data_IF_125199920285
#
_entry.id   IF_125199920285
#
_cell.length_a   1.000
_cell.length_b   1.000
_cell.length_c   1.000
_cell.angle_alpha   90.00
_cell.angle_beta   90.00
_cell.angle_gamma   90.00
#
_symmetry.space_group_name_H-M   'P 1'
#
loop_
_entity.id
_entity.type
_entity.pdbx_description
1 polymer ?
#
# COMPACT_ATOMS: atom_id res chain seq x y z
N UNK A 1 -26.25 -52.86 15.56
CA UNK A 1 -26.98 -51.70 14.73
C UNK A 1 -26.38 -51.64 13.08
N UNK A 2 -27.46 -52.27 12.14
CA UNK A 2 -27.11 -52.35 10.87
C UNK A 2 -27.77 -50.98 9.80
N UNK A 3 -26.80 -50.17 9.34
CA UNK A 3 -27.31 -48.79 8.93
C UNK A 3 -27.63 -49.36 7.09
N UNK A 4 -28.75 -48.96 6.81
CA UNK A 4 -29.36 -49.50 5.55
C UNK A 4 -28.59 -49.15 4.74
N UNK A 5 -28.28 -49.21 3.05
CA UNK A 5 -28.38 -48.87 2.24
C UNK A 5 -29.30 -48.25 1.35
N UNK A 6 -29.30 -46.81 0.98
CA UNK A 6 -30.46 -46.04 0.57
C UNK A 6 -29.91 -46.18 -1.41
N UNK A 7 -30.83 -46.86 -1.86
CA UNK A 7 -30.56 -46.75 -3.18
C UNK A 7 -30.42 -45.63 -3.87
N UNK A 8 -29.26 -44.84 -4.80
CA UNK A 8 -29.23 -44.02 -5.71
C UNK A 8 -30.12 -44.27 -6.71
N UNK A 9 -31.26 -43.25 -6.57
CA UNK A 9 -31.79 -42.96 -7.83
C UNK A 9 -31.47 -41.99 -8.71
N UNK A 10 -31.19 -42.48 -9.95
CA UNK A 10 -30.23 -42.34 -11.24
C UNK A 10 -30.91 -41.43 -11.91
N UNK A 11 -30.92 -39.85 -11.89
CA UNK A 11 -31.05 -38.97 -12.46
C UNK A 11 -30.89 -38.86 -14.18
N UNK A 12 -32.12 -39.28 -14.82
CA UNK A 12 -31.67 -39.46 -16.25
C UNK A 12 -30.96 -38.06 -17.25
N UNK A 13 -30.31 -38.01 -17.81
CA UNK A 13 -29.53 -36.41 -18.41
C UNK A 13 -30.42 -36.05 -19.32
N UNK A 14 -30.93 -34.58 -18.95
CA UNK A 14 -31.32 -33.74 -19.27
C UNK A 14 -31.23 -33.17 -20.86
N UNK A 15 -31.37 -33.75 -21.51
CA UNK A 15 -31.14 -33.14 -23.01
C UNK A 15 -30.67 -31.83 -23.37
N UNK A 16 -29.75 -30.87 -23.74
CA UNK A 16 -30.26 -29.45 -23.40
C UNK A 16 -30.93 -28.98 -24.84
N UNK A 17 -31.81 -28.40 -24.51
CA UNK A 17 -32.57 -27.83 -25.38
C UNK A 17 -31.43 -26.59 -25.87
N UNK A 18 -31.67 -25.74 -27.53
CA UNK A 18 -31.00 -24.89 -27.40
C UNK A 18 -31.16 -23.07 -27.23
N UNK A 19 -30.30 -23.59 -26.16
CA UNK A 19 -30.43 -21.70 -25.75
C UNK A 19 -29.74 -20.96 -26.59
N UNK A 20 -30.57 -19.89 -27.12
CA UNK A 20 -30.14 -18.72 -28.13
C UNK A 20 -28.86 -18.04 -26.76
N UNK A 21 -27.75 -18.05 -28.12
CA UNK A 21 -26.53 -17.59 -27.03
C UNK A 21 -26.44 -15.77 -26.84
N UNK A 22 -27.20 -15.42 -26.11
CA UNK A 22 -26.61 -13.97 -25.29
C UNK A 22 -25.44 -13.91 -24.66
N UNK A 23 -24.69 -13.10 -25.59
CA UNK A 23 -23.73 -12.81 -25.10
C UNK A 23 -23.19 -12.69 -23.68
N UNK A 24 -22.29 -12.87 -22.68
CA UNK A 24 -22.58 -12.76 -21.59
C UNK A 24 -21.83 -11.19 -21.39
N UNK A 25 -22.46 -10.24 -20.48
CA UNK A 25 -21.24 -9.34 -20.38
C UNK A 25 -19.91 -9.57 -20.12
N UNK A 26 -19.18 -8.79 -20.54
CA UNK A 26 -17.77 -8.89 -20.53
C UNK A 26 -17.45 -8.67 -18.58
N UNK A 27 -17.58 -9.59 -18.18
CA UNK A 27 -16.83 -10.05 -16.75
C UNK A 27 -15.32 -9.70 -17.08
N UNK A 28 -15.17 -8.53 -16.93
CA UNK A 28 -13.64 -8.43 -16.87
C UNK A 28 -13.01 -9.49 -16.12
N UNK A 29 -11.71 -9.36 -15.96
CA UNK A 29 -11.45 -10.61 -15.27
C UNK A 29 -11.02 -9.95 -13.97
N UNK A 30 -11.17 -11.02 -13.30
CA UNK A 30 -10.86 -10.30 -11.66
C UNK A 30 -9.43 -10.06 -11.16
N UNK A 31 -8.43 -10.45 -12.10
CA UNK A 31 -7.19 -9.84 -12.46
C UNK A 31 -6.95 -8.35 -13.05
N UNK A 32 -8.14 -7.90 -13.79
CA UNK A 32 -8.41 -6.65 -14.17
C UNK A 32 -8.80 -5.80 -13.50
N UNK A 33 -9.37 -5.93 -12.75
CA UNK A 33 -9.89 -5.54 -11.98
C UNK A 33 -9.19 -5.27 -10.47
N UNK A 34 -8.52 -6.12 -10.36
CA UNK A 34 -6.79 -5.79 -9.20
C UNK A 34 -6.13 -5.20 -9.80
N UNK A 35 -5.40 -5.45 -10.71
CA UNK A 35 -4.57 -4.06 -11.54
C UNK A 35 -5.08 -2.99 -11.35
N UNK A 36 -6.15 -2.16 -11.89
CA UNK A 36 -6.76 -1.35 -11.98
C UNK A 36 -6.74 -0.49 -10.68
N UNK A 37 -7.23 -1.33 -9.53
CA UNK A 37 -6.73 -0.53 -7.78
C UNK A 37 -5.76 -0.51 -7.77
N UNK A 38 -4.41 -1.64 -7.81
CA UNK A 38 -3.35 -1.34 -8.26
C UNK A 38 -2.44 -0.22 -8.32
N UNK A 39 -2.40 0.55 -9.87
CA UNK A 39 -2.62 1.40 -10.52
C UNK A 39 -2.50 2.94 -9.71
N UNK A 40 -3.37 3.25 -8.50
CA UNK A 40 -3.21 4.23 -7.72
C UNK A 40 -2.29 4.92 -7.02
N UNK A 41 -1.23 3.52 -7.02
CA UNK A 41 0.02 4.06 -6.06
C UNK A 41 0.51 5.13 -7.52
N UNK A 42 0.69 6.31 -6.74
CA UNK A 42 1.95 7.15 -7.24
C UNK A 42 3.42 7.00 -6.60
N UNK A 43 3.99 6.47 -7.84
CA UNK A 43 5.41 6.15 -7.58
C UNK A 43 5.74 7.60 -6.89
N UNK A 44 6.19 7.90 -5.95
CA UNK A 44 7.37 9.30 -5.48
C UNK A 44 8.53 8.70 -6.32
N UNK A 45 9.49 9.42 -6.93
CA UNK A 45 10.06 9.77 -6.88
C UNK A 45 11.09 10.14 -5.57
N UNK A 46 11.87 8.76 -5.01
CA UNK A 46 12.09 9.04 -3.65
C UNK A 46 13.55 10.01 -3.52
N UNK A 47 14.11 9.79 -4.63
CA UNK A 47 15.55 10.55 -4.71
C UNK A 47 15.40 11.95 -4.93
N UNK A 48 14.24 12.58 -5.60
CA UNK A 48 13.97 13.91 -6.02
C UNK A 48 13.27 14.16 -4.44
N UNK A 49 12.32 13.61 -4.17
CA UNK A 49 11.84 14.21 -2.66
C UNK A 49 12.61 14.45 -1.04
N UNK A 50 14.00 13.57 -1.66
CA UNK A 50 15.05 13.57 -0.30
C UNK A 50 15.88 14.62 -0.87
N UNK A 51 16.00 15.00 -1.92
CA UNK A 51 16.96 16.35 -2.26
C UNK A 51 15.74 17.79 -2.09
N UNK A 52 14.52 17.59 -2.07
CA UNK A 52 13.87 18.69 -1.81
C UNK A 52 13.89 19.07 -0.17
N UNK A 53 13.75 17.96 0.28
CA UNK A 53 13.73 17.91 1.81
C UNK A 53 15.53 18.17 2.78
N UNK A 54 16.31 17.99 1.94
CA UNK A 54 17.78 19.08 2.37
C UNK A 54 17.92 20.43 1.96
N UNK A 55 16.81 20.93 0.74
CA UNK A 55 16.47 22.30 0.42
C UNK A 55 16.48 22.87 1.23
N UNK A 56 15.04 22.39 1.81
CA UNK A 56 14.06 23.07 3.14
C UNK A 56 15.11 22.36 4.47
N UNK A 57 16.04 21.64 4.83
CA UNK A 57 16.78 21.72 5.37
C UNK A 57 18.00 23.02 5.84
N UNK A 58 18.21 23.21 4.69
CA UNK A 58 19.64 24.00 4.01
C UNK A 58 19.17 25.58 4.64
N UNK A 59 17.73 26.06 4.08
CA UNK A 59 16.97 27.18 4.28
C UNK A 59 16.71 27.75 5.94
N UNK A 60 16.09 26.74 6.35
CA UNK A 60 15.91 26.15 7.86
C UNK A 60 17.12 26.60 8.33
N UNK A 61 18.50 25.91 8.49
CA UNK A 61 19.39 26.24 8.91
C UNK A 61 20.20 27.85 9.06
N UNK A 62 19.74 27.74 7.95
CA UNK A 62 20.13 29.69 7.29
C UNK A 62 19.09 30.85 7.92
N UNK A 63 17.61 30.77 8.29
CA UNK A 63 16.68 31.27 8.31
C UNK A 63 15.93 30.58 9.23
N UNK A 64 16.35 30.30 10.66
CA UNK A 64 15.53 29.28 11.62
C UNK A 64 14.06 30.42 11.81
N UNK A 65 13.20 30.52 11.20
CA UNK A 65 12.03 31.18 10.77
C UNK A 65 10.77 30.23 11.01
N UNK A 66 9.48 30.19 11.56
CA UNK A 66 8.51 29.23 11.45
C UNK A 66 7.98 28.89 10.09
N UNK A 67 7.71 29.80 9.33
CA UNK A 67 7.47 29.94 7.37
C UNK A 67 8.56 28.79 6.65
N UNK A 68 10.09 28.75 7.34
CA UNK A 68 11.09 27.51 7.02
C UNK A 68 10.32 26.30 7.50
N UNK A 69 10.59 25.99 8.81
CA UNK A 69 9.60 25.04 9.76
C UNK A 69 8.94 24.09 9.13
N UNK A 70 7.82 25.03 8.97
CA UNK A 70 6.72 24.31 8.51
C UNK A 70 6.45 23.45 7.17
N UNK A 71 7.37 24.13 6.24
CA UNK A 71 7.31 23.33 4.93
C UNK A 71 8.30 22.00 4.94
N UNK A 72 9.47 21.86 5.81
CA UNK A 72 10.50 21.14 6.28
C UNK A 72 9.35 19.92 6.72
N UNK A 73 8.69 20.12 7.94
CA UNK A 73 8.01 19.66 8.32
C UNK A 73 7.00 18.35 7.77
N UNK A 74 6.76 19.22 6.75
CA UNK A 74 5.14 18.66 5.95
C UNK A 74 5.88 18.11 5.21
N UNK A 75 6.99 18.34 3.85
CA UNK A 75 7.72 17.70 3.20
C UNK A 75 8.43 16.28 3.82
N UNK A 76 8.97 16.07 5.20
CA UNK A 76 9.60 15.03 6.02
C UNK A 76 8.41 14.01 6.00
N UNK A 77 7.29 14.57 6.35
CA UNK A 77 6.13 13.73 7.06
C UNK A 77 5.72 13.08 5.62
N UNK A 78 5.13 14.19 3.97
CA UNK A 78 4.94 13.32 2.70
C UNK A 78 5.39 11.61 2.94
N UNK A 79 7.06 11.93 3.28
CA UNK A 79 7.81 10.97 2.69
C UNK A 79 7.45 9.66 3.68
N UNK A 80 7.58 10.00 4.68
CA UNK A 80 7.57 8.82 5.60
C UNK A 80 6.13 8.04 5.27
N UNK A 81 4.72 8.74 5.09
CA UNK A 81 3.69 8.52 5.10
C UNK A 81 3.95 7.88 3.62
N UNK A 82 4.45 7.99 2.41
CA UNK A 82 4.72 7.74 1.16
C UNK A 82 5.48 5.73 1.64
N UNK A 83 6.53 6.05 2.54
CA UNK A 83 7.39 4.78 2.83
C UNK A 83 6.49 4.15 3.41
N UNK A 84 5.70 4.13 4.56
CA UNK A 84 4.35 3.67 5.25
C UNK A 84 3.41 3.37 4.54
N UNK A 85 3.16 3.99 3.46
CA UNK A 85 1.98 2.99 2.73
C UNK A 85 2.88 2.10 1.93
N UNK A 86 3.53 2.44 1.03
CA UNK A 86 4.61 1.20 0.73
C UNK A 86 4.81 0.43 1.39
N UNK A 87 5.30 0.07 2.50
CA UNK A 87 5.67 -1.21 3.47
C UNK A 87 4.80 -2.06 3.66
N UNK A 88 3.53 -1.72 3.42
CA UNK A 88 2.44 -2.45 3.28
C UNK A 88 1.75 -3.14 2.18
N UNK A 89 2.32 -2.89 0.99
CA UNK A 89 2.78 -3.82 -0.35
C UNK A 89 3.36 -4.63 0.02
N UNK A 90 2.74 -5.61 -0.42
CA UNK A 90 3.27 -7.12 -0.57
C UNK A 90 3.69 -6.66 -2.21
N UNK A 91 4.98 -7.29 -2.51
CA UNK A 91 5.85 -7.49 -3.27
C UNK A 91 6.64 -8.70 -3.07
N UNK A 92 6.24 -9.20 -4.46
CA UNK A 92 7.10 -11.14 -4.73
C UNK A 92 8.71 -10.02 -4.40
N UNK A 93 9.22 -10.37 -2.67
CA UNK A 93 10.28 -10.31 -2.46
C UNK A 93 11.61 -11.45 -2.85
N UNK A 94 12.48 -11.92 -2.74
CA UNK A 94 13.66 -13.12 -2.99
C UNK A 94 13.73 -13.24 -1.40
N UNK A 95 13.78 -12.08 -0.74
CA UNK A 95 14.09 -11.99 1.04
C UNK A 95 13.20 -12.07 1.69
N UNK A 96 12.74 -12.52 2.61
CA UNK A 96 12.15 -12.01 3.75
C UNK A 96 12.41 -11.31 5.15
N UNK A 97 11.89 -10.48 5.03
CA UNK A 97 12.66 -9.54 6.22
C UNK A 97 11.45 -9.63 8.00
N UNK A 98 11.60 -10.01 8.62
CA UNK A 98 11.03 -10.67 9.49
C UNK A 98 10.81 -9.20 10.49
N UNK A 99 11.60 -8.49 10.38
CA UNK A 99 11.79 -7.35 11.43
C UNK A 99 11.24 -6.17 10.54
N UNK A 100 11.57 -6.06 9.20
CA UNK A 100 11.20 -4.45 8.83
C UNK A 100 10.54 -3.53 8.99
N UNK A 101 8.96 -4.75 8.91
CA UNK A 101 7.75 -3.16 9.37
C UNK A 101 8.03 -2.80 10.33
N UNK A 102 8.38 -3.83 12.08
CA UNK A 102 8.52 -2.74 13.00
C UNK A 102 9.55 -2.18 12.84
N UNK A 103 10.80 -2.29 12.49
CA UNK A 103 11.93 -1.07 12.20
C UNK A 103 12.02 0.31 11.77
N UNK A 104 10.81 0.22 10.73
CA UNK A 104 10.77 0.93 10.06
C UNK A 104 9.79 1.89 10.79
N UNK A 105 8.98 0.75 12.04
CA UNK A 105 7.98 1.94 12.86
C UNK A 105 8.41 2.48 14.06
N UNK A 106 9.59 2.18 14.02
CA UNK A 106 10.18 2.74 15.42
C UNK A 106 11.43 3.49 14.98
N UNK A 107 11.80 3.43 13.72
CA UNK A 107 12.33 4.82 12.77
C UNK A 107 11.73 5.66 12.40
N UNK A 108 10.07 5.68 12.32
CA UNK A 108 9.36 6.76 12.02
C UNK A 108 9.30 7.30 13.49
N UNK A 109 8.88 6.89 14.81
CA UNK A 109 9.01 7.30 15.84
C UNK A 109 10.14 8.12 16.28
N UNK A 110 11.12 7.74 15.77
CA UNK A 110 12.65 8.53 16.31
C UNK A 110 12.66 9.69 15.38
N UNK A 111 12.16 9.49 14.12
CA UNK A 111 12.22 10.93 13.26
C UNK A 111 11.29 11.49 13.68
N UNK A 112 9.98 11.47 14.60
CA UNK A 112 8.79 12.63 15.14
C UNK A 112 9.31 12.81 16.09
N UNK A 113 10.44 12.15 17.56
CA UNK A 113 10.81 12.65 18.43
C UNK A 113 11.82 13.66 17.86
N UNK A 114 12.92 13.99 16.94
CA UNK A 114 13.60 14.14 16.80
C UNK A 114 12.93 15.85 15.92
N UNK A 115 12.17 15.64 15.49
CA UNK A 115 11.44 16.95 14.87
C UNK A 115 10.87 17.36 16.15
N UNK A 116 10.00 17.16 17.06
CA UNK A 116 9.22 17.90 17.90
C UNK A 116 10.68 18.33 18.93
N UNK A 117 11.96 17.48 18.93
CA UNK A 117 13.60 18.17 19.75
C UNK A 117 13.27 19.65 19.09
N UNK A 118 13.37 19.75 17.77
CA UNK A 118 14.05 20.47 16.92
C UNK A 118 12.72 21.70 16.98
N UNK A 119 11.47 21.41 17.19
CA UNK A 119 10.55 22.47 17.73
C UNK A 119 10.68 22.71 18.88
N UNK A 120 10.99 22.35 20.03
CA UNK A 120 11.55 22.83 21.01
C UNK A 120 12.62 23.88 21.73
N UNK A 121 13.54 23.84 20.73
CA UNK A 121 14.67 24.67 20.54
C UNK A 121 14.98 25.51 19.86
N UNK A 122 13.05 25.93 19.52
CA UNK A 122 13.23 26.84 18.31
C UNK A 122 12.50 27.48 19.50
#
# INVERSE_FOLDING_TARGET
MRVVKTNSKRERPISPSKRRKKSPPVERSFSEVLQTEQVGVRDIDLAAALEEVDEYAKRLRESPILENLLPYKKKVRAILLFLVKQSYSVQESTVYDFQGRRRLLVLVESIDQKLEELTREF
#
